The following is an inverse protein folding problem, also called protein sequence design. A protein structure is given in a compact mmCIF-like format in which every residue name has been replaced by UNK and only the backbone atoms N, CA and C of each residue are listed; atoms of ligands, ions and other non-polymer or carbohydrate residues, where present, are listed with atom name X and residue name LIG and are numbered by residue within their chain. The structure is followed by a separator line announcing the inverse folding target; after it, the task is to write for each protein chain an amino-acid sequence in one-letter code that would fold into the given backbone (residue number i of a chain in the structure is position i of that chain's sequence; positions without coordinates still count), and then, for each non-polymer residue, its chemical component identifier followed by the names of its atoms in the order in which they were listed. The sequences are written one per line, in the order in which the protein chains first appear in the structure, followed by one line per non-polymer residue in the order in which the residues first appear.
data_IF_969926084397
#
_entry.id   IF_969926084397
#
_cell.length_a   1.000
_cell.length_b   1.000
_cell.length_c   1.000
_cell.angle_alpha   90.00
_cell.angle_beta   90.00
_cell.angle_gamma   90.00
#
_symmetry.space_group_name_H-M   'P 1'
#
loop_
_entity.id
_entity.type
_entity.pdbx_description
1 polymer ?
#
# COMPACT_ATOMS: atom_id res chain seq x y z
N UNK A 1 -63.61 -24.97 0.18
CA UNK A 1 -62.02 -24.38 0.84
C UNK A 1 -61.96 -25.30 2.18
N UNK A 2 -60.46 -25.73 1.93
CA UNK A 2 -59.75 -26.12 2.93
C UNK A 2 -58.10 -25.24 2.48
N UNK A 3 -57.56 -24.63 3.68
CA UNK A 3 -55.96 -23.91 3.59
C UNK A 3 -55.48 -25.09 3.78
N UNK A 4 -54.44 -25.59 3.21
CA UNK A 4 -53.01 -26.06 3.49
C UNK A 4 -52.16 -25.29 3.91
N UNK A 5 -51.47 -26.05 5.51
CA UNK A 5 -50.71 -24.74 6.32
C UNK A 5 -49.16 -25.10 5.43
N UNK A 6 -48.53 -23.80 5.26
CA UNK A 6 -47.52 -23.15 4.97
C UNK A 6 -46.11 -23.84 5.94
N UNK A 7 -45.67 -24.88 5.00
CA UNK A 7 -44.20 -25.41 5.69
C UNK A 7 -43.53 -24.58 5.17
N UNK A 8 -42.77 -23.83 6.48
CA UNK A 8 -41.96 -23.03 6.67
C UNK A 8 -40.21 -23.69 6.47
N UNK A 9 -39.82 -23.93 5.49
CA UNK A 9 -38.51 -24.64 5.33
C UNK A 9 -37.39 -23.93 5.43
N UNK A 10 -37.43 -23.49 6.77
CA UNK A 10 -35.96 -22.53 6.70
C UNK A 10 -34.41 -23.47 6.22
N UNK A 11 -34.33 -23.40 4.59
CA UNK A 11 -32.73 -23.88 4.35
C UNK A 11 -32.00 -22.65 5.06
N UNK A 12 -31.35 -23.27 5.58
CA UNK A 12 -29.59 -23.26 6.36
C UNK A 12 -29.03 -23.06 4.92
N UNK A 13 -29.20 -21.87 5.08
CA UNK A 13 -27.52 -21.27 3.89
C UNK A 13 -26.58 -21.58 4.71
N UNK A 14 -25.79 -23.05 4.51
CA UNK A 14 -24.62 -23.16 4.29
C UNK A 14 -24.10 -22.72 3.68
N UNK A 15 -23.50 -21.56 3.52
CA UNK A 15 -22.75 -20.60 2.67
C UNK A 15 -21.32 -21.40 3.03
N UNK A 16 -20.36 -21.82 2.06
CA UNK A 16 -19.18 -22.66 1.91
C UNK A 16 -18.67 -21.47 1.31
N UNK A 17 -17.35 -21.56 2.72
CA UNK A 17 -16.13 -20.98 1.89
C UNK A 17 -16.36 -19.04 1.17
N UNK A 18 -16.53 -18.70 2.58
CA UNK A 18 -15.94 -17.10 2.64
C UNK A 18 -14.01 -17.25 2.82
N UNK A 19 -13.48 -16.70 1.63
CA UNK A 19 -11.93 -17.29 2.59
C UNK A 19 -11.62 -16.51 3.45
N UNK A 20 -11.08 -17.50 4.16
CA UNK A 20 -10.37 -17.03 5.36
C UNK A 20 -9.12 -15.78 5.23
N UNK A 21 -9.77 -14.88 5.71
CA UNK A 21 -9.33 -13.22 6.17
C UNK A 21 -7.97 -13.47 6.53
N UNK A 22 -6.63 -14.31 6.05
CA UNK A 22 -5.70 -14.36 6.75
C UNK A 22 -5.33 -13.57 7.87
N UNK A 23 -5.18 -13.88 9.16
CA UNK A 23 -5.32 -13.23 10.27
C UNK A 23 -3.76 -11.92 9.80
N UNK A 24 -4.38 -11.21 10.35
CA UNK A 24 -3.39 -9.73 9.59
C UNK A 24 -1.83 -10.01 10.55
N UNK A 25 -0.50 -9.81 9.88
CA UNK A 25 0.55 -10.04 10.07
C UNK A 25 0.36 -9.10 11.40
N UNK A 26 1.21 -8.93 12.49
CA UNK A 26 1.92 -8.52 13.49
C UNK A 26 2.71 -7.27 12.64
N UNK A 27 3.06 -6.41 13.06
CA UNK A 27 4.23 -4.96 12.64
C UNK A 27 5.52 -5.96 12.79
N UNK A 28 5.92 -6.13 13.71
CA UNK A 28 6.90 -6.66 13.72
C UNK A 28 7.78 -8.17 12.84
N UNK A 29 6.41 -8.72 12.04
CA UNK A 29 6.47 -9.89 11.41
C UNK A 29 6.68 -9.41 9.77
N UNK A 30 6.60 -8.03 9.30
CA UNK A 30 6.53 -7.16 7.92
C UNK A 30 7.72 -7.30 7.56
N UNK A 31 7.75 -7.71 6.36
CA UNK A 31 9.14 -7.46 4.95
C UNK A 31 8.81 -5.90 4.60
N UNK A 32 9.31 -5.03 4.90
CA UNK A 32 9.37 -3.40 4.23
C UNK A 32 9.97 -3.25 2.79
N UNK A 33 9.21 -2.75 1.91
CA UNK A 33 10.19 -2.02 0.78
C UNK A 33 10.15 -0.31 0.77
N UNK A 34 11.18 0.24 1.27
CA UNK A 34 11.19 2.01 1.47
C UNK A 34 11.87 2.45 0.18
N UNK A 35 10.94 2.92 -0.64
CA UNK A 35 11.23 3.24 -2.09
C UNK A 35 11.56 4.70 -1.87
N UNK A 36 12.52 5.02 -1.41
CA UNK A 36 12.85 6.55 -1.11
C UNK A 36 13.99 7.32 -2.32
N UNK A 37 14.19 8.61 -2.21
CA UNK A 37 15.57 9.37 -2.77
C UNK A 37 16.76 9.18 -2.03
N UNK A 38 17.20 8.33 -2.89
CA UNK A 38 18.74 7.67 -2.86
C UNK A 38 19.85 8.76 -2.17
N UNK A 39 20.35 8.57 -1.04
CA UNK A 39 21.73 9.46 -0.61
C UNK A 39 20.59 10.41 0.52
N UNK A 40 19.07 10.79 0.29
CA UNK A 40 18.45 11.37 1.15
C UNK A 40 18.72 11.40 2.70
N UNK A 41 18.43 12.57 3.17
CA UNK A 41 18.67 12.30 5.17
C UNK A 41 17.22 11.28 6.04
N UNK A 42 16.18 11.99 5.09
CA UNK A 42 14.71 11.78 5.26
C UNK A 42 15.27 9.93 4.91
N UNK A 43 15.33 9.88 3.90
CA UNK A 43 15.36 7.82 3.72
C UNK A 43 16.17 7.30 4.57
N UNK A 44 17.53 7.73 4.92
CA UNK A 44 18.44 7.00 5.95
C UNK A 44 17.19 6.92 7.64
N UNK A 45 16.91 8.04 7.86
CA UNK A 45 16.33 7.90 9.19
C UNK A 45 15.12 7.36 8.88
N UNK A 46 14.10 7.23 8.21
CA UNK A 46 13.03 6.48 7.94
C UNK A 46 13.21 4.78 7.81
N UNK A 47 14.50 4.67 7.23
CA UNK A 47 14.83 2.80 7.18
C UNK A 47 15.41 2.56 8.41
N UNK A 48 16.22 3.54 8.94
CA UNK A 48 16.72 3.69 10.22
C UNK A 48 15.59 3.12 11.45
N UNK A 49 14.57 4.36 11.62
CA UNK A 49 13.39 4.25 12.22
C UNK A 49 13.01 2.59 12.10
N UNK A 50 12.29 2.10 11.33
CA UNK A 50 11.60 0.83 10.67
C UNK A 50 12.34 -0.48 10.94
N UNK A 51 14.17 -0.51 10.54
CA UNK A 51 14.38 -1.80 10.98
C UNK A 51 14.36 -1.76 12.82
N UNK A 52 14.32 -0.80 13.67
CA UNK A 52 13.88 -1.57 14.63
C UNK A 52 12.61 -2.07 15.10
N UNK A 53 11.20 -1.89 14.17
CA UNK A 53 9.85 -2.41 14.29
C UNK A 53 9.03 -3.68 13.67
N UNK A 54 10.16 -3.75 12.48
CA UNK A 54 9.49 -4.75 11.60
C UNK A 54 10.51 -5.28 10.91
N UNK A 55 10.58 -7.33 10.71
CA UNK A 55 11.37 -7.93 10.65
C UNK A 55 12.53 -7.93 9.36
N UNK A 56 11.96 -7.01 8.14
CA UNK A 56 13.44 -6.57 7.36
C UNK A 56 13.06 -5.42 6.89
N UNK A 57 14.07 -4.62 6.40
CA UNK A 57 13.81 -3.19 5.88
C UNK A 57 14.59 -3.31 4.43
N UNK A 58 13.80 -3.09 3.15
CA UNK A 58 14.89 -3.26 2.04
C UNK A 58 14.60 -1.79 1.29
N UNK A 59 15.91 -0.88 1.48
CA UNK A 59 15.83 0.50 0.77
C UNK A 59 16.06 0.37 -1.00
N UNK A 60 15.36 1.02 -1.89
CA UNK A 60 14.98 0.78 -3.23
C UNK A 60 15.44 2.29 -3.82
N UNK A 61 15.54 3.12 -4.92
CA UNK A 61 15.49 4.12 -5.34
C UNK A 61 14.23 4.41 -5.52
N UNK A 62 13.44 5.27 -5.68
CA UNK A 62 12.03 5.40 -6.03
C UNK A 62 11.61 5.29 -7.57
N UNK A 63 12.35 5.49 -8.32
CA UNK A 63 12.52 5.60 -9.69
C UNK A 63 12.52 3.60 -9.79
N UNK A 64 13.17 3.17 -9.30
CA UNK A 64 13.35 1.94 -9.49
C UNK A 64 12.03 0.62 -9.28
N UNK A 65 11.26 1.76 -8.01
CA UNK A 65 10.24 0.76 -8.34
C UNK A 65 9.27 0.03 -8.99
N UNK A 66 8.91 -1.30 -9.03
CA UNK A 66 8.03 -1.76 -10.01
C UNK A 66 7.60 -3.20 -9.09
N UNK A 67 6.22 -3.63 -9.80
CA UNK A 67 6.19 -4.71 -9.12
C UNK A 67 6.73 -5.90 -8.42
N UNK A 68 7.89 -6.32 -9.34
CA UNK A 68 8.85 -7.24 -9.92
C UNK A 68 10.04 -6.76 -8.64
N UNK A 69 10.07 -5.60 -8.28
CA UNK A 69 11.36 -5.00 -7.35
C UNK A 69 10.63 -5.62 -5.79
N UNK A 70 9.37 -5.57 -5.73
CA UNK A 70 8.64 -5.72 -4.54
C UNK A 70 8.12 -7.22 -4.39
N UNK A 71 8.35 -7.50 -5.43
CA UNK A 71 7.08 -9.02 -5.18
C UNK A 71 7.84 -9.79 -3.77
N UNK A 72 8.43 -9.68 -3.03
CA UNK A 72 9.26 -10.61 -2.40
C UNK A 72 8.99 -9.77 -0.70
N UNK A 73 8.21 -8.83 -0.68
CA UNK A 73 7.76 -7.73 0.79
C UNK A 73 6.55 -8.02 1.00
N UNK A 74 6.07 -7.56 2.06
CA UNK A 74 4.59 -7.59 2.48
C UNK A 74 4.08 -5.89 2.14
N UNK A 75 4.72 -5.22 2.28
CA UNK A 75 4.42 -3.80 2.49
C UNK A 75 5.55 -2.63 1.75
N UNK A 76 5.13 -1.77 0.92
CA UNK A 76 5.66 -0.83 0.17
C UNK A 76 5.32 0.48 0.89
N UNK A 77 6.42 1.33 1.43
CA UNK A 77 6.88 2.76 1.67
C UNK A 77 7.16 3.21 0.24
N UNK A 78 6.35 4.41 -0.11
CA UNK A 78 6.96 5.32 -1.28
C UNK A 78 7.00 6.87 -0.62
N UNK A 79 8.08 7.23 -0.25
CA UNK A 79 8.47 8.41 0.29
C UNK A 79 9.22 9.32 -0.63
N UNK A 80 9.12 10.82 -0.26
CA UNK A 80 10.19 11.64 -1.11
C UNK A 80 9.75 13.16 -0.42
N UNK A 81 10.69 13.93 0.56
CA UNK A 81 11.10 14.82 0.71
C UNK A 81 10.10 16.08 -0.01
N UNK A 82 9.50 17.14 0.47
CA UNK A 82 8.72 18.26 0.41
C UNK A 82 9.20 18.63 -1.01
N UNK A 83 8.56 18.72 -2.13
CA UNK A 83 8.72 19.45 -3.70
C UNK A 83 9.04 21.28 -2.95
N UNK A 84 8.76 21.26 -1.99
CA UNK A 84 8.79 22.80 -1.97
C UNK A 84 10.47 23.51 -2.20
N UNK A 85 10.84 24.63 -2.64
CA UNK A 85 11.94 25.42 -2.62
C UNK A 85 11.74 26.57 -3.03
N UNK A 86 12.69 27.75 -1.99
CA UNK A 86 12.80 28.80 -2.62
C UNK A 86 13.16 28.98 -4.32
N UNK A 87 11.51 29.28 -4.69
CA UNK A 87 11.69 29.57 -6.04
C UNK A 87 10.91 28.35 -6.88
N UNK A 88 10.00 28.03 -5.88
CA UNK A 88 8.74 27.37 -6.65
C UNK A 88 8.27 25.94 -6.20
N UNK A 89 7.38 25.20 -6.75
CA UNK A 89 7.52 23.59 -6.45
C UNK A 89 8.05 22.84 -7.35
N UNK A 90 9.13 21.86 -7.71
CA UNK A 90 9.09 21.29 -8.51
C UNK A 90 9.25 19.48 -8.23
N UNK A 91 7.73 18.91 -8.56
CA UNK A 91 7.50 17.87 -8.28
C UNK A 91 8.45 16.58 -8.61
N UNK A 92 8.33 15.91 -7.66
CA UNK A 92 9.49 14.75 -7.83
C UNK A 92 8.82 13.76 -8.76
N UNK A 93 9.50 13.05 -9.69
CA UNK A 93 9.01 11.75 -10.19
C UNK A 93 8.66 11.08 -9.78
N UNK A 94 6.86 10.57 -9.59
CA UNK A 94 6.63 9.33 -8.94
C UNK A 94 6.79 8.06 -9.80
N UNK A 95 7.27 6.71 -9.19
CA UNK A 95 7.19 5.79 -9.85
C UNK A 95 6.11 5.19 -10.46
N UNK A 96 6.62 4.66 -11.59
CA UNK A 96 5.68 3.79 -12.68
C UNK A 96 5.26 2.57 -12.35
N UNK A 97 4.00 2.57 -11.71
CA UNK A 97 3.29 2.12 -11.31
C UNK A 97 1.89 1.41 -11.99
N UNK A 98 1.45 0.57 -12.86
CA UNK A 98 0.35 0.54 -13.42
C UNK A 98 -0.38 0.28 -12.24
N UNK A 99 -1.87 0.11 -13.11
CA UNK A 99 -3.53 -0.03 -12.63
C UNK A 99 -3.85 -1.28 -11.96
N UNK A 100 -2.62 -2.69 -12.00
CA UNK A 100 -2.66 -3.61 -11.45
C UNK A 100 -1.38 -4.07 -10.68
N UNK A 101 -1.03 -2.94 -10.55
CA UNK A 101 -0.04 -3.27 -9.62
C UNK A 101 -0.79 -3.33 -7.80
N UNK A 102 -1.06 -4.64 -7.31
CA UNK A 102 -1.55 -4.90 -6.20
C UNK A 102 -1.10 -5.03 -4.46
N UNK A 103 0.09 -4.65 -4.59
CA UNK A 103 1.17 -4.27 -3.63
C UNK A 103 0.63 -3.61 -2.37
N UNK A 104 0.66 -3.75 -1.24
CA UNK A 104 -0.05 -2.89 0.02
C UNK A 104 0.74 -2.45 0.27
N UNK A 105 0.61 -0.39 -0.17
CA UNK A 105 1.81 0.58 -0.40
C UNK A 105 0.80 1.77 0.45
N UNK A 106 1.96 2.29 1.08
CA UNK A 106 1.77 3.63 1.83
C UNK A 106 2.40 4.43 1.18
N UNK A 107 1.92 5.45 0.90
CA UNK A 107 2.27 6.62 0.53
C UNK A 107 2.19 7.95 1.34
N UNK A 108 3.62 8.68 0.90
CA UNK A 108 4.13 9.64 2.01
C UNK A 108 4.66 10.30 1.30
N UNK A 109 4.70 11.86 1.74
CA UNK A 109 5.64 13.23 1.20
C UNK A 109 5.30 13.00 0.14
N UNK A 110 6.41 14.04 -1.09
CA UNK A 110 5.81 14.31 -2.53
C UNK A 110 5.85 13.16 -3.30
N UNK A 111 6.55 11.74 -3.28
CA UNK A 111 6.37 10.99 -4.02
C UNK A 111 4.91 10.27 -3.70
N UNK A 112 4.41 10.20 -2.64
CA UNK A 112 2.75 9.77 -2.17
C UNK A 112 2.03 10.94 -3.06
N UNK A 113 1.98 11.94 -2.82
CA UNK A 113 0.97 12.71 -3.62
C UNK A 113 1.66 12.56 -4.96
N UNK A 114 2.54 12.28 -6.02
CA UNK A 114 2.83 12.50 -6.84
C UNK A 114 2.25 10.94 -7.67
N UNK A 115 2.31 10.25 -6.78
CA UNK A 115 1.57 8.59 -7.54
C UNK A 115 0.52 8.25 -7.71
N UNK A 116 -0.52 9.51 -6.58
CA UNK A 116 -1.75 9.47 -6.48
C UNK A 116 -2.23 10.06 -7.49
N UNK A 117 -1.58 11.30 -8.10
CA UNK A 117 -2.24 11.80 -9.04
C UNK A 117 -1.79 10.94 -11.03
N UNK A 118 -0.35 10.17 -10.52
CA UNK A 118 -0.22 9.39 -11.90
C UNK A 118 -1.32 8.03 -11.71
N UNK A 119 -1.90 7.51 -11.19
CA UNK A 119 -2.75 6.26 -10.90
C UNK A 119 -4.11 7.26 -11.04
N UNK A 120 -4.02 8.73 -11.20
CA UNK A 120 -5.76 8.81 -11.09
C UNK A 120 -6.43 8.60 -10.12
N UNK A 121 -6.01 8.47 -8.60
CA UNK A 121 -7.11 7.93 -7.57
C UNK A 121 -7.46 8.72 -6.50
N UNK A 122 -8.84 9.25 -7.14
CA UNK A 122 -9.53 10.20 -6.57
C UNK A 122 -9.13 9.70 -4.71
N UNK A 123 -8.32 11.09 -3.67
CA UNK A 123 -8.62 11.59 -2.95
C UNK A 123 -9.70 11.54 -1.43
N UNK A 124 -10.62 12.17 -2.01
CA UNK A 124 -11.56 12.80 -1.27
C UNK A 124 -12.92 12.27 -2.24
N UNK A 125 -13.94 13.35 -1.46
CA UNK A 125 -15.52 12.85 -1.94
C UNK A 125 -15.93 14.03 -3.25
N UNK A 126 -15.07 15.10 -2.96
CA UNK A 126 -15.81 16.53 -3.43
C UNK A 126 -15.66 16.28 -5.31
#
# INVERSE_FOLDING_TARGET
MPRAPLVVLAALLLTPGLPAQDAAKRIADLTVAYAGQEGHARTREWTAFLAGRVRSVRTLPLLSLSAETVKDVDVVIVDAPSPYKPGGIKLTKGPKLSARYGKPTVLLGAAGGSTLSKLRIKLDWL
#
